data_IF_806498495956
#
_entry.id   IF_806498495956
#
_cell.length_a   1.000
_cell.length_b   1.000
_cell.length_c   1.000
_cell.angle_alpha   90.00
_cell.angle_beta   90.00
_cell.angle_gamma   90.00
#
_symmetry.space_group_name_H-M   'P 1'
#
loop_
_entity.id
_entity.type
_entity.pdbx_description
1 polymer ?
#
# COMPACT_ATOMS: atom_id res chain seq x y z
N UNK A 1 -24.18 36.36 -14.17
CA UNK A 1 -23.35 35.30 -15.23
C UNK A 1 -22.38 34.60 -13.85
N UNK A 2 -23.23 33.67 -13.10
CA UNK A 2 -21.95 33.40 -12.00
C UNK A 2 -22.12 32.09 -11.84
N UNK A 3 -21.77 31.10 -11.79
CA UNK A 3 -22.06 29.57 -11.40
C UNK A 3 -20.25 29.37 -11.56
N UNK A 4 -20.23 28.30 -10.58
CA UNK A 4 -19.82 28.34 -9.31
C UNK A 4 -18.50 27.73 -9.29
N UNK A 5 -17.89 28.04 -7.78
CA UNK A 5 -16.46 27.22 -7.60
C UNK A 5 -17.14 26.11 -7.49
N UNK A 6 -16.29 25.29 -8.20
CA UNK A 6 -16.40 23.98 -7.90
C UNK A 6 -15.04 23.73 -6.94
N UNK A 7 -15.72 23.15 -5.46
CA UNK A 7 -14.71 22.69 -4.48
C UNK A 7 -14.04 21.34 -4.81
N UNK A 8 -12.94 21.18 -4.86
CA UNK A 8 -11.81 20.13 -5.06
C UNK A 8 -12.54 18.89 -3.53
N UNK A 9 -13.48 18.20 -3.74
CA UNK A 9 -13.40 17.21 -2.98
C UNK A 9 -11.94 16.23 -3.36
N UNK A 10 -11.27 16.66 -2.45
CA UNK A 10 -9.98 15.81 -2.83
C UNK A 10 -10.44 15.00 -0.87
N UNK A 11 -10.32 13.38 -1.44
CA UNK A 11 -11.08 12.70 -0.81
C UNK A 11 -9.56 12.34 -0.15
N UNK A 12 -9.37 11.93 1.27
CA UNK A 12 -7.79 11.92 1.67
C UNK A 12 -8.08 10.12 1.96
N UNK A 13 -7.19 9.73 1.24
CA UNK A 13 -6.96 8.00 0.90
C UNK A 13 -5.73 8.16 2.18
N UNK A 14 -5.89 7.15 2.91
CA UNK A 14 -5.07 6.59 3.82
C UNK A 14 -4.01 5.29 3.25
N UNK A 15 -2.28 5.55 3.43
CA UNK A 15 -1.59 4.74 2.62
C UNK A 15 -0.96 4.13 3.80
N UNK A 16 -1.31 2.48 4.10
CA UNK A 16 -0.55 1.58 4.87
C UNK A 16 1.17 1.64 4.28
N UNK A 17 1.85 2.48 5.48
CA UNK A 17 3.25 2.10 5.32
C UNK A 17 3.97 0.81 5.17
N UNK A 18 5.19 0.43 4.49
CA UNK A 18 6.19 -0.45 4.69
C UNK A 18 6.56 -1.12 5.42
N UNK A 19 6.87 0.03 6.60
CA UNK A 19 7.18 0.07 8.11
C UNK A 19 6.56 0.05 9.19
N UNK A 20 7.01 -0.51 10.38
CA UNK A 20 6.63 -0.01 11.12
C UNK A 20 6.68 1.14 12.50
N UNK A 21 6.06 1.68 12.81
CA UNK A 21 6.61 2.93 14.22
C UNK A 21 7.57 1.84 14.77
N UNK A 22 8.04 3.32 15.27
CA UNK A 22 9.18 2.70 16.68
C UNK A 22 9.13 1.71 17.45
N UNK A 23 7.28 2.06 17.47
CA UNK A 23 6.56 1.09 18.80
C UNK A 23 5.89 -0.14 17.97
N UNK A 24 6.43 -0.68 17.03
CA UNK A 24 5.96 -1.45 16.41
C UNK A 24 4.47 -1.47 15.78
N UNK A 25 4.23 -0.22 15.70
CA UNK A 25 2.48 -0.21 15.22
C UNK A 25 2.30 0.25 13.65
N UNK A 26 1.48 -0.14 12.82
CA UNK A 26 1.32 0.20 11.74
C UNK A 26 1.42 1.49 11.65
N UNK A 27 1.99 2.27 10.39
CA UNK A 27 2.07 3.49 10.16
C UNK A 27 1.04 3.64 9.01
N UNK A 28 0.45 5.14 8.92
CA UNK A 28 -0.23 5.47 7.79
C UNK A 28 -0.03 6.77 6.97
N UNK A 29 -0.02 6.88 6.01
CA UNK A 29 0.25 8.43 5.56
C UNK A 29 -1.16 8.68 4.77
N UNK A 30 -1.69 10.00 5.33
CA UNK A 30 -2.32 10.52 4.77
C UNK A 30 -1.71 11.42 3.41
N UNK A 31 -2.59 10.63 2.23
CA UNK A 31 -2.22 12.00 0.93
C UNK A 31 -3.56 12.23 0.15
N UNK A 32 -3.41 13.59 -0.26
CA UNK A 32 -4.11 14.18 -1.46
C UNK A 32 -3.64 13.52 -2.56
N UNK A 33 -2.92 12.75 -2.95
CA UNK A 33 -1.86 12.92 -4.22
C UNK A 33 -0.83 11.62 -4.07
N UNK A 34 -1.42 10.70 -4.72
CA UNK A 34 -0.01 8.96 -4.68
C UNK A 34 1.26 9.47 -4.80
N UNK A 35 1.41 10.71 -5.25
CA UNK A 35 3.19 10.80 -5.83
C UNK A 35 3.81 11.58 -5.15
N UNK A 36 3.62 11.65 -3.65
CA UNK A 36 4.11 12.55 -2.78
C UNK A 36 6.10 12.32 -2.57
N UNK A 37 6.39 12.48 -1.55
CA UNK A 37 8.41 12.48 -1.69
C UNK A 37 7.96 10.81 -0.23
N UNK A 38 6.92 11.07 0.54
CA UNK A 38 6.67 9.73 1.57
C UNK A 38 6.05 8.80 0.90
N UNK A 39 5.30 9.02 -0.43
CA UNK A 39 4.99 8.15 -1.38
C UNK A 39 5.99 7.17 -2.02
N UNK A 40 6.56 7.69 -2.90
CA UNK A 40 7.77 7.43 -3.66
C UNK A 40 8.95 6.93 -2.44
N UNK A 41 9.11 6.97 -1.09
CA UNK A 41 9.62 6.29 -0.31
C UNK A 41 9.38 5.10 -0.12
N UNK A 42 7.78 5.13 0.14
CA UNK A 42 7.25 3.97 0.83
C UNK A 42 7.35 3.23 -0.69
N UNK A 43 7.47 3.34 -1.97
CA UNK A 43 7.47 2.28 -2.71
C UNK A 43 8.84 2.27 -2.78
N UNK A 44 9.92 2.62 -2.77
CA UNK A 44 11.45 2.37 -2.34
C UNK A 44 11.64 1.70 -1.58
N UNK A 45 10.76 1.63 -0.22
CA UNK A 45 11.27 0.19 0.48
C UNK A 45 10.41 -0.80 0.69
N UNK A 46 9.27 -0.75 -0.21
CA UNK A 46 8.72 -1.88 -0.73
C UNK A 46 9.26 -2.88 -1.94
N UNK A 47 10.26 -2.08 -2.54
CA UNK A 47 11.41 -2.67 -3.53
C UNK A 47 12.32 -3.61 -2.79
N UNK A 48 12.58 -2.85 -2.05
CA UNK A 48 13.75 -3.28 -0.95
C UNK A 48 13.89 -4.71 -0.24
N UNK A 49 12.29 -4.18 0.19
CA UNK A 49 11.98 -5.56 1.46
C UNK A 49 11.34 -6.73 0.22
N UNK A 50 10.88 -6.92 -0.67
CA UNK A 50 11.54 -7.93 -2.29
C UNK A 50 12.42 -8.12 -2.10
N UNK A 51 13.34 -7.26 -2.80
CA UNK A 51 13.98 -8.11 -3.19
C UNK A 51 14.91 -8.56 -1.96
N UNK A 52 15.27 -8.17 -0.72
CA UNK A 52 16.13 -8.61 0.73
C UNK A 52 15.01 -9.94 0.63
N UNK A 53 13.61 -10.13 0.78
CA UNK A 53 12.81 -11.43 1.49
C UNK A 53 13.46 -12.37 -0.26
N UNK A 54 13.31 -11.89 -1.68
CA UNK A 54 13.91 -13.08 -2.50
C UNK A 54 15.19 -13.62 -2.36
N UNK A 55 16.21 -13.02 -2.15
CA UNK A 55 17.83 -12.91 -1.30
C UNK A 55 17.71 -14.18 -0.45
N UNK A 56 17.11 -13.88 0.73
CA UNK A 56 16.63 -14.66 1.65
C UNK A 56 16.22 -16.15 1.36
N UNK A 57 15.09 -16.08 0.71
CA UNK A 57 14.64 -17.42 0.32
C UNK A 57 15.59 -17.94 -0.57
N UNK A 58 16.72 -17.53 -1.67
CA UNK A 58 17.47 -18.55 -2.47
C UNK A 58 18.75 -18.63 -1.25
N UNK A 59 18.87 -18.11 -0.62
CA UNK A 59 19.85 -18.63 1.07
C UNK A 59 19.41 -19.40 1.29
N UNK A 60 17.99 -19.50 1.27
CA UNK A 60 17.53 -20.85 2.54
C UNK A 60 17.08 -22.07 2.13
N UNK A 61 17.14 -21.81 0.56
CA UNK A 61 16.76 -22.85 -0.18
C UNK A 61 18.29 -23.51 -0.56
N UNK A 62 19.14 -22.93 -0.72
CA UNK A 62 21.14 -22.99 -0.42
C UNK A 62 21.06 -23.84 0.96
N UNK A 63 21.28 -23.62 1.71
CA UNK A 63 21.07 -23.82 2.96
C UNK A 63 20.11 -24.98 3.52
N UNK A 64 19.24 -25.29 3.20
CA UNK A 64 18.00 -26.80 3.05
C UNK A 64 18.79 -27.52 2.48
N UNK A 65 19.25 -27.08 1.70
CA UNK A 65 20.10 -28.26 0.29
C UNK A 65 21.71 -28.98 1.29
N UNK A 66 22.13 -28.44 2.23
CA UNK A 66 23.39 -28.54 2.64
C UNK A 66 23.60 -29.63 3.96
N UNK A 67 23.53 -30.84 3.63
CA UNK A 67 23.60 -31.89 4.69
C UNK A 67 24.13 -31.17 6.06
N UNK A 68 25.22 -30.97 5.96
CA UNK A 68 26.27 -30.13 7.42
C UNK A 68 25.47 -29.32 7.45
N UNK A 69 24.49 -28.31 7.60
CA UNK A 69 23.46 -27.49 7.89
C UNK A 69 23.43 -27.04 9.58
N UNK A 70 23.66 -26.68 10.14
CA UNK A 70 23.50 -26.80 11.87
C UNK A 70 22.29 -26.65 12.07
N UNK A 71 21.90 -26.94 13.24
CA UNK A 71 20.16 -26.67 13.86
C UNK A 71 20.53 -25.13 14.47
N UNK A 72 21.55 -24.46 14.81
CA UNK A 72 21.63 -23.09 14.96
C UNK A 72 21.41 -22.06 13.20
N UNK A 73 21.95 -22.20 12.56
CA UNK A 73 21.86 -21.90 11.09
C UNK A 73 20.43 -22.36 10.65
N UNK A 74 19.65 -23.62 10.57
CA UNK A 74 18.16 -23.58 10.30
C UNK A 74 17.72 -22.80 11.38
N UNK A 75 17.88 -22.93 12.20
CA UNK A 75 16.75 -21.73 13.56
C UNK A 75 17.23 -19.74 12.84
N UNK A 76 18.37 -19.57 12.65
CA UNK A 76 18.28 -18.26 12.33
C UNK A 76 17.81 -18.57 11.11
N UNK A 77 17.53 -18.79 9.88
CA UNK A 77 17.51 -18.56 8.49
C UNK A 77 16.01 -18.65 8.94
N UNK A 78 15.33 -19.59 9.44
CA UNK A 78 13.43 -19.65 9.59
C UNK A 78 13.24 -18.34 10.49
N UNK A 79 14.07 -17.79 11.60
CA UNK A 79 13.36 -16.28 11.93
C UNK A 79 13.54 -15.85 10.92
N UNK A 80 14.41 -15.43 10.03
CA UNK A 80 14.52 -14.39 9.24
C UNK A 80 13.50 -14.58 8.13
N UNK A 81 13.20 -15.56 7.53
CA UNK A 81 12.30 -15.93 6.77
C UNK A 81 11.04 -15.58 7.25
N UNK A 82 10.48 -15.79 8.64
CA UNK A 82 9.57 -15.44 8.98
C UNK A 82 9.72 -14.30 9.49
N UNK A 83 10.60 -12.79 9.36
CA UNK A 83 10.27 -11.83 9.57
C UNK A 83 9.97 -11.27 7.81
N UNK A 84 11.05 -11.67 6.92
CA UNK A 84 10.83 -11.10 5.54
C UNK A 84 9.02 -11.18 5.28
N UNK A 85 8.59 -12.43 5.73
CA UNK A 85 7.18 -12.72 5.08
C UNK A 85 6.05 -12.05 5.46
N UNK A 86 6.31 -11.25 6.99
CA UNK A 86 6.06 -10.71 7.30
C UNK A 86 5.81 -9.02 6.87
N UNK A 87 6.95 -8.79 6.61
CA UNK A 87 6.81 -7.87 5.66
C UNK A 87 6.44 -7.83 4.40
N UNK A 88 6.78 -9.01 3.62
CA UNK A 88 5.91 -9.30 2.22
C UNK A 88 4.56 -8.67 2.33
N UNK A 89 3.43 -9.25 3.48
CA UNK A 89 2.51 -9.52 3.98
C UNK A 89 1.95 -7.95 3.82
N UNK A 90 2.99 -7.13 4.74
CA UNK A 90 2.63 -5.94 4.49
C UNK A 90 2.18 -4.90 3.57
N UNK A 91 3.76 -5.49 2.42
CA UNK A 91 3.90 -4.68 1.63
C UNK A 91 2.46 -4.96 0.30
N UNK A 92 2.22 -6.78 0.36
CA UNK A 92 0.68 -6.96 -0.58
C UNK A 92 -0.04 -6.47 0.00
N UNK A 93 -0.65 -6.44 1.74
CA UNK A 93 -1.61 -5.33 2.09
C UNK A 93 -1.60 -3.86 1.70
N UNK A 94 -0.50 -3.14 1.99
CA UNK A 94 -1.12 -1.66 1.21
C UNK A 94 -0.58 -1.78 -0.31
N UNK A 95 -0.57 -2.42 -0.53
CA UNK A 95 -0.57 -2.12 -2.73
C UNK A 95 -2.43 -3.10 -2.49
N UNK A 96 -2.84 -3.77 -1.94
CA UNK A 96 -4.01 -4.20 -2.48
C UNK A 96 -4.86 -2.95 -1.39
N UNK A 97 -4.74 -2.49 -0.87
CA UNK A 97 -5.75 -0.89 -0.14
C UNK A 97 -5.92 -0.13 -1.05
N UNK A 98 -4.44 0.01 -2.22
CA UNK A 98 -4.58 1.42 -3.24
C UNK A 98 -5.53 0.97 -4.10
N UNK A 99 -5.46 -0.17 -4.40
CA UNK A 99 -6.24 -0.75 -5.53
C UNK A 99 -7.66 -0.07 -5.28
N UNK A 100 -8.32 -1.13 -3.92
CA UNK A 100 -9.53 -0.91 -3.63
C UNK A 100 -10.12 0.70 -3.61
N UNK A 101 -9.37 1.87 -3.42
CA UNK A 101 -9.75 3.17 -3.53
C UNK A 101 -9.39 3.62 -5.16
N UNK A 102 -9.50 2.99 -5.94
CA UNK A 102 -9.87 3.71 -7.40
C UNK A 102 -11.17 3.28 -8.14
N UNK A 103 -11.61 2.29 -7.06
CA UNK A 103 -13.34 1.71 -7.60
C UNK A 103 -14.22 2.89 -7.09
N UNK A 104 -14.42 3.88 -7.06
CA UNK A 104 -15.26 4.58 -5.99
C UNK A 104 -16.52 5.06 -7.47
N UNK A 105 -17.59 5.05 -7.73
CA UNK A 105 -18.55 5.04 -9.05
C UNK A 105 -18.72 6.68 -9.09
N UNK A 106 -18.32 7.10 -10.48
CA UNK A 106 -19.01 8.11 -10.78
C UNK A 106 -19.78 9.05 -10.29
N UNK A 107 -19.52 10.19 -9.58
CA UNK A 107 -21.26 11.02 -9.31
C UNK A 107 -22.28 11.25 -10.16
N UNK A 108 -22.81 10.78 -9.51
CA UNK A 108 -24.76 10.77 -10.36
C UNK A 108 -24.60 11.99 -11.60
N UNK A 109 -25.47 12.20 -12.37
CA UNK A 109 -24.99 13.02 -13.24
C UNK A 109 -26.30 14.43 -12.61
N UNK A 110 -25.65 15.86 -12.64
CA UNK A 110 -26.41 16.75 -11.83
C UNK A 110 -27.54 16.83 -12.73
N UNK A 111 -28.42 16.19 -12.21
CA UNK A 111 -30.05 16.19 -12.27
C UNK A 111 -30.49 17.51 -12.49
N UNK A 112 -30.24 18.22 -13.60
CA UNK A 112 -30.94 19.99 -13.82
C UNK A 112 -32.65 19.43 -13.95
N UNK A 113 -33.03 19.34 -12.93
CA UNK A 113 -34.72 19.16 -13.76
C UNK A 113 -35.03 21.16 -13.87
N UNK A 114 -35.16 21.19 -14.60
CA UNK A 114 -35.55 22.70 -15.50
C UNK A 114 -37.08 22.31 -15.44
N UNK A 115 -37.28 22.15 -14.60
CA UNK A 115 -39.03 22.66 -14.55
C UNK A 115 -39.25 23.58 -15.62
N UNK A 116 -39.15 23.97 -17.03
CA UNK A 116 -39.85 25.18 -17.71
C UNK A 116 -41.69 25.06 -17.55
N UNK A 117 -42.66 25.88 -16.79
CA UNK A 117 -43.47 26.90 -16.21
C UNK A 117 -43.33 27.15 -17.86
N UNK A 118 -44.87 26.86 -18.52
CA UNK A 118 -45.41 27.25 -19.79
C UNK A 118 -46.51 28.39 -19.18
N UNK A 119 -46.39 29.83 -19.44
CA UNK A 119 -47.63 30.91 -19.32
C UNK A 119 -48.97 30.48 -20.15
N UNK A 120 -50.00 30.29 -19.44
CA UNK A 120 -51.46 30.16 -19.52
C UNK A 120 -52.47 30.84 -18.87
#
# INVERSE_FOLDING_TARGET
MTHPGSRPTSSVSLRLLPWLSPEGKPSYLATDSNHGYLSRFADHVEAVQIDMARTLLDHACELLNEPKASPRELRFVATRLMEALADTLRVAQSRGQRLTVTDDPPDPPDGNCEMSRPAG
#
